data_IF_781282651779
#
_entry.id   IF_781282651779
#
_cell.length_a   1.000
_cell.length_b   1.000
_cell.length_c   1.000
_cell.angle_alpha   90.00
_cell.angle_beta   90.00
_cell.angle_gamma   90.00
#
_symmetry.space_group_name_H-M   'P 1'
#
loop_
_entity.id
_entity.type
_entity.pdbx_description
1 polymer ?
#
# COMPACT_ATOMS: atom_id res chain seq x y z
N UNK A 1 -17.99 -4.05 -16.00
CA UNK A 1 -17.83 -3.24 -15.18
C UNK A 1 -16.75 -1.85 -15.32
N UNK A 2 -16.60 -1.01 -15.31
CA UNK A 2 -16.00 0.48 -15.88
C UNK A 2 -15.60 0.58 -14.44
N UNK A 3 -14.69 0.37 -13.98
CA UNK A 3 -13.94 1.23 -12.97
C UNK A 3 -13.47 2.85 -13.29
N UNK A 4 -13.88 3.39 -13.31
CA UNK A 4 -13.46 4.84 -13.13
C UNK A 4 -12.63 5.28 -11.88
N UNK A 5 -11.07 5.26 -11.64
CA UNK A 5 -10.31 5.27 -10.81
C UNK A 5 -9.99 7.09 -10.97
N UNK A 6 -10.38 8.07 -10.09
CA UNK A 6 -9.77 9.38 -10.45
C UNK A 6 -8.65 9.68 -8.86
N UNK A 7 -7.77 9.84 -10.03
CA UNK A 7 -6.26 11.02 -9.16
C UNK A 7 -6.63 11.72 -8.64
N UNK A 8 -6.52 12.40 -7.52
CA UNK A 8 -6.34 13.36 -6.47
C UNK A 8 -5.14 13.77 -6.02
N UNK A 9 -4.60 14.66 -7.17
CA UNK A 9 -3.34 15.20 -6.48
C UNK A 9 -3.59 16.14 -4.92
N UNK A 10 -3.07 15.41 -3.28
CA UNK A 10 -3.26 16.27 -2.78
C UNK A 10 -1.90 17.43 -2.17
N UNK A 11 -1.88 18.43 -2.52
CA UNK A 11 -1.12 19.01 -2.24
C UNK A 11 -0.82 19.62 -1.13
N UNK A 12 -2.05 19.67 0.13
CA UNK A 12 -1.90 19.87 1.76
C UNK A 12 -2.84 19.08 1.89
N UNK A 13 -2.91 18.17 3.04
CA UNK A 13 -4.07 17.63 3.66
C UNK A 13 -3.21 16.74 4.79
N UNK A 14 -4.56 16.57 6.18
CA UNK A 14 -4.40 15.95 6.97
C UNK A 14 -3.29 14.25 7.02
N UNK A 15 -2.50 13.71 7.47
CA UNK A 15 -2.16 12.62 7.95
C UNK A 15 -2.89 11.45 7.48
N UNK A 16 -2.49 10.59 6.36
CA UNK A 16 -3.73 9.55 5.99
C UNK A 16 -3.76 8.51 7.08
N UNK A 17 -4.77 7.37 7.18
CA UNK A 17 -4.77 6.53 8.02
C UNK A 17 -4.10 5.37 7.45
N UNK A 18 -3.93 5.46 6.04
CA UNK A 18 -3.26 4.12 5.15
C UNK A 18 -2.45 4.86 3.73
N UNK A 19 -0.87 4.70 3.86
CA UNK A 19 -0.74 5.27 2.54
C UNK A 19 -0.54 3.86 1.98
N UNK A 20 -1.28 3.02 0.39
CA UNK A 20 -0.51 2.25 0.12
C UNK A 20 0.28 2.42 -1.33
N UNK A 21 1.30 1.45 -1.30
CA UNK A 21 2.56 2.01 -2.19
C UNK A 21 2.64 0.90 -3.23
N UNK A 22 2.30 1.39 -4.50
CA UNK A 22 1.76 0.85 -5.24
C UNK A 22 3.32 1.29 -6.50
N UNK A 23 3.84 1.74 -6.11
CA UNK A 23 5.20 2.27 -7.14
C UNK A 23 5.98 0.94 -7.53
N UNK A 24 6.98 1.30 -8.60
CA UNK A 24 7.41 0.02 -8.78
C UNK A 24 9.14 -0.03 -8.23
N UNK A 25 8.83 -0.76 -7.92
CA UNK A 25 10.13 -1.26 -6.70
C UNK A 25 11.51 -1.44 -7.44
N UNK A 26 11.71 -0.24 -7.70
CA UNK A 26 13.10 0.29 -8.27
C UNK A 26 14.51 1.11 -7.67
N UNK A 27 14.96 0.14 -6.73
CA UNK A 27 15.76 0.29 -5.84
C UNK A 27 17.47 1.10 -6.40
N UNK A 28 17.87 0.97 -7.78
CA UNK A 28 18.56 1.11 -8.25
C UNK A 28 17.88 3.11 -9.18
N UNK A 29 17.01 3.16 -9.22
CA UNK A 29 16.37 4.73 -9.80
C UNK A 29 15.66 5.27 -8.99
N UNK A 30 15.24 4.99 -7.95
CA UNK A 30 14.64 5.41 -6.92
C UNK A 30 14.41 4.92 -5.39
N UNK A 31 14.12 5.90 -4.07
CA UNK A 31 13.54 5.70 -3.00
C UNK A 31 12.34 6.02 -3.06
N UNK A 32 11.31 4.80 -2.98
CA UNK A 32 10.22 4.46 -2.95
C UNK A 32 9.50 4.97 -1.62
N UNK A 33 10.34 5.00 -0.48
CA UNK A 33 9.98 5.55 0.99
C UNK A 33 10.19 7.02 1.12
N UNK A 34 11.18 7.65 0.58
CA UNK A 34 11.60 8.91 0.68
C UNK A 34 10.26 9.92 0.00
N UNK A 35 9.55 9.13 -1.39
CA UNK A 35 8.70 9.75 -2.22
C UNK A 35 7.16 10.38 -1.10
N UNK A 36 7.08 8.98 -0.70
CA UNK A 36 5.49 9.05 0.46
C UNK A 36 5.93 9.76 1.62
N UNK A 37 6.95 10.40 2.15
CA UNK A 37 7.24 10.79 3.66
C UNK A 37 6.41 11.91 3.82
N UNK A 38 5.63 12.82 3.11
CA UNK A 38 4.82 13.91 3.64
C UNK A 38 3.46 13.44 3.46
N UNK A 39 3.25 12.36 3.04
CA UNK A 39 1.79 11.62 3.39
C UNK A 39 1.74 10.90 4.47
N UNK A 40 2.98 10.45 5.29
CA UNK A 40 3.18 9.58 6.20
C UNK A 40 3.05 10.47 7.53
N UNK A 41 1.91 10.17 8.53
CA UNK A 41 2.03 10.76 9.58
C UNK A 41 1.96 10.11 10.87
N UNK A 42 1.82 10.22 12.43
CA UNK A 42 2.17 9.48 13.31
C UNK A 42 1.50 8.10 13.05
N UNK A 43 0.35 8.18 12.92
CA UNK A 43 -0.97 7.14 12.95
C UNK A 43 -0.95 6.02 11.90
N UNK A 44 -0.32 6.47 10.98
CA UNK A 44 -0.30 5.88 9.09
C UNK A 44 0.02 4.55 9.38
N UNK A 45 -1.05 3.46 8.44
CA UNK A 45 -0.11 2.30 8.15
C UNK A 45 0.13 2.02 6.72
N UNK A 46 1.73 2.02 6.61
CA UNK A 46 2.01 2.02 5.35
C UNK A 46 1.91 0.37 4.72
N UNK A 47 1.41 0.31 3.72
CA UNK A 47 1.32 -0.66 3.25
C UNK A 47 1.89 -1.29 1.62
N UNK A 48 2.49 -2.25 1.42
CA UNK A 48 3.19 -1.89 0.33
C UNK A 48 2.62 -3.07 -0.27
N UNK A 49 2.10 -2.69 -1.57
CA UNK A 49 1.67 -3.61 -2.91
C UNK A 49 2.86 -3.65 -4.13
N UNK A 50 4.14 -3.51 -3.92
CA UNK A 50 5.04 -3.63 -5.04
C UNK A 50 5.77 -5.16 -4.88
N UNK A 51 5.68 -5.92 -5.91
CA UNK A 51 6.15 -7.05 -6.00
C UNK A 51 7.79 -7.29 -5.83
N UNK A 52 8.41 -8.01 -5.07
CA UNK A 52 9.35 -7.97 -4.49
C UNK A 52 9.91 -8.78 -3.45
N UNK A 53 10.98 -9.22 -2.91
CA UNK A 53 11.66 -9.48 -1.92
C UNK A 53 12.35 -8.61 -1.19
N UNK A 54 11.96 -8.06 0.25
CA UNK A 54 13.24 -7.38 1.23
C UNK A 54 12.62 -5.84 0.19
N UNK A 55 11.48 -5.27 -0.06
CA UNK A 55 11.02 -4.07 -0.55
C UNK A 55 10.58 -3.45 0.74
N UNK A 56 10.29 -4.23 1.89
CA UNK A 56 10.20 -3.40 3.45
C UNK A 56 11.48 -2.67 4.05
N UNK A 57 12.34 -3.08 4.09
CA UNK A 57 13.63 -2.80 4.44
C UNK A 57 13.98 -0.89 4.60
N UNK A 58 13.70 -0.34 3.23
CA UNK A 58 14.09 1.05 3.36
C UNK A 58 12.42 1.54 4.18
N UNK A 59 10.93 1.50 4.25
CA UNK A 59 10.30 1.71 4.88
C UNK A 59 10.43 1.67 6.01
N UNK A 60 10.63 0.22 6.76
CA UNK A 60 11.09 -0.26 8.09
C UNK A 60 11.99 0.73 9.16
N UNK A 61 12.74 0.83 7.58
CA UNK A 61 14.55 2.20 8.64
C UNK A 61 13.47 3.43 8.92
N UNK A 62 12.95 4.25 7.71
CA UNK A 62 12.48 5.37 7.74
C UNK A 62 11.02 5.89 8.44
N UNK A 63 10.89 4.96 8.52
CA UNK A 63 9.55 4.82 9.78
C UNK A 63 9.42 3.96 10.55
N UNK A 64 10.17 3.76 11.58
CA UNK A 64 10.53 2.52 12.30
C UNK A 64 9.18 2.46 13.48
N UNK A 65 8.05 3.73 13.74
CA UNK A 65 7.60 3.52 14.62
C UNK A 65 5.99 3.63 13.83
N UNK A 66 5.73 3.15 12.92
CA UNK A 66 4.55 3.15 11.89
C UNK A 66 4.24 1.80 11.75
N UNK A 67 3.01 1.12 11.56
CA UNK A 67 2.63 -0.17 11.32
C UNK A 67 3.16 -0.24 9.90
N UNK A 68 3.59 -1.05 9.23
CA UNK A 68 4.42 -1.93 8.18
C UNK A 68 3.81 -3.23 7.83
N UNK A 69 3.21 -3.01 6.72
CA UNK A 69 2.02 -4.68 6.07
C UNK A 69 2.95 -4.58 4.98
N UNK A 70 3.22 -5.94 4.58
CA UNK A 70 3.65 -6.44 3.05
C UNK A 70 2.44 -7.11 2.50
N UNK A 71 2.43 -7.22 1.29
CA UNK A 71 1.79 -7.85 0.71
C UNK A 71 2.13 -8.76 -0.84
N UNK A 72 1.29 -9.52 -0.95
CA UNK A 72 1.19 -10.17 -2.24
C UNK A 72 0.16 -10.29 -2.93
N UNK A 73 -0.42 -9.33 -4.59
CA UNK A 73 -0.87 -8.99 -4.68
C UNK A 73 -1.11 -9.74 -6.54
N UNK A 74 -2.49 -10.72 -6.51
CA UNK A 74 -2.27 -11.32 -7.81
C UNK A 74 -3.12 -10.27 -8.49
N UNK A 75 -2.73 -9.70 -9.39
CA UNK A 75 -4.00 -8.81 -10.38
C UNK A 75 -4.02 -8.56 -11.75
N UNK A 76 -4.94 -8.69 -12.54
CA UNK A 76 -4.83 -8.38 -13.83
C UNK A 76 -5.59 -7.30 -13.90
N UNK A 77 -4.34 -6.92 -14.66
CA UNK A 77 -4.77 -4.77 -15.27
C UNK A 77 -3.52 -4.59 -16.28
N UNK A 78 -4.14 -3.67 -16.75
CA UNK A 78 -3.58 -3.15 -17.81
C UNK A 78 -4.10 -1.72 -18.14
N UNK A 79 -2.86 -1.02 -18.55
CA UNK A 79 -3.43 0.64 -19.10
C UNK A 79 -3.59 0.19 -20.30
N UNK A 80 -4.53 0.80 -21.00
CA UNK A 80 -4.77 0.80 -22.38
C UNK A 80 -4.20 2.23 -23.25
N UNK A 81 -4.56 3.11 -22.19
CA UNK A 81 -4.53 4.69 -22.41
C UNK A 81 -4.02 5.49 -21.53
N UNK A 82 -2.83 6.76 -21.42
CA UNK A 82 -3.15 7.32 -20.22
C UNK A 82 -4.05 7.70 -19.46
N UNK A 83 -3.99 7.27 -18.09
CA UNK A 83 -5.58 7.41 -17.35
C UNK A 83 -6.92 6.91 -17.78
N UNK A 84 -6.76 5.57 -18.32
CA UNK A 84 -7.74 4.16 -18.88
C UNK A 84 -6.74 2.85 -18.19
N UNK A 85 -7.62 2.37 -17.25
CA UNK A 85 -7.09 1.16 -16.81
C UNK A 85 -8.42 -0.15 -16.92
N UNK A 86 -8.00 -1.22 -17.77
CA UNK A 86 -8.56 -2.03 -17.76
C UNK A 86 -8.37 -3.43 -16.61
N UNK A 87 -9.71 -3.41 -15.93
CA UNK A 87 -9.53 -4.65 -15.03
C UNK A 87 -9.75 -5.98 -15.78
N UNK A 88 -8.91 -7.11 -15.69
CA UNK A 88 -8.65 -8.15 -16.36
C UNK A 88 -9.99 -9.22 -15.63
N UNK A 89 -10.31 -8.69 -14.38
CA UNK A 89 -11.54 -9.79 -13.73
C UNK A 89 -11.26 -10.34 -12.46
N UNK A 90 -10.07 -10.97 -12.44
CA UNK A 90 -9.56 -11.85 -11.53
C UNK A 90 -7.97 -10.55 -10.61
N UNK A 91 -8.81 -10.86 -8.82
CA UNK A 91 -7.64 -10.63 -8.26
C UNK A 91 -8.05 -11.15 -6.64
N UNK A 92 -6.74 -11.36 -6.31
CA UNK A 92 -6.25 -11.76 -4.87
C UNK A 92 -4.99 -11.46 -4.16
N UNK A 93 -5.40 -10.94 -2.81
CA UNK A 93 -4.55 -10.22 -2.34
C UNK A 93 -4.58 -10.90 -0.77
N UNK A 94 -3.07 -10.99 -0.32
CA UNK A 94 -2.36 -11.50 0.78
C UNK A 94 -2.06 -10.72 1.52
N UNK A 95 -1.79 -10.11 2.79
CA UNK A 95 -1.16 -9.24 3.27
C UNK A 95 -0.59 -9.80 4.72
N UNK A 96 0.47 -9.00 4.89
CA UNK A 96 1.03 -9.28 6.73
C UNK A 96 1.65 -8.43 7.35
N UNK A 97 1.74 -8.10 8.86
CA UNK A 97 2.16 -7.10 9.42
C UNK A 97 3.58 -7.38 8.80
N UNK A 98 4.75 -6.62 8.79
CA UNK A 98 5.86 -6.90 8.79
C UNK A 98 6.55 -6.48 10.16
N UNK A 99 7.15 -7.73 11.27
CA UNK A 99 8.01 -7.15 12.23
C UNK A 99 7.51 -6.69 12.90
N UNK A 100 6.18 -6.59 13.69
CA UNK A 100 5.63 -5.79 14.09
C UNK A 100 5.86 -6.07 15.68
N UNK A 101 5.89 -5.41 16.88
CA UNK A 101 5.97 -5.85 18.24
C UNK A 101 4.99 -6.41 18.47
N UNK A 102 5.43 -7.32 19.11
CA UNK A 102 4.13 -8.65 19.83
C UNK A 102 2.64 -7.46 20.39
N UNK A 103 3.40 -6.41 21.33
CA UNK A 103 2.27 -5.80 21.99
C UNK A 103 1.61 -4.76 21.19
N UNK A 104 1.63 -4.77 19.80
CA UNK A 104 1.03 -3.75 19.26
C UNK A 104 0.50 -4.82 17.82
N UNK A 105 0.63 -5.73 17.91
CA UNK A 105 0.23 -6.75 16.66
C UNK A 105 -1.31 -6.35 16.62
N UNK A 106 -1.61 -7.07 17.73
CA UNK A 106 -3.25 -7.40 17.56
C UNK A 106 -3.77 -5.77 17.22
N UNK A 107 -3.37 -4.58 17.54
CA UNK A 107 -4.34 -2.89 17.03
C UNK A 107 -4.05 -3.09 15.40
N UNK A 108 -2.75 -3.35 15.33
CA UNK A 108 -2.77 -3.48 13.57
C UNK A 108 -3.26 -4.35 12.68
N UNK A 109 -3.54 -5.69 13.35
CA UNK A 109 -4.48 -6.54 13.06
C UNK A 109 -5.86 -6.03 12.20
N UNK A 110 -6.53 -5.68 13.31
CA UNK A 110 -8.06 -4.93 12.81
C UNK A 110 -7.92 -4.15 12.11
N UNK A 111 -6.85 -3.02 11.93
CA UNK A 111 -6.58 -1.87 10.52
C UNK A 111 -6.42 -3.19 9.53
N UNK A 112 -5.27 -3.86 9.47
CA UNK A 112 -5.31 -4.26 8.16
C UNK A 112 -6.62 -5.54 7.91
N UNK A 113 -7.43 -6.00 8.52
CA UNK A 113 -8.31 -6.33 8.35
C UNK A 113 -9.46 -5.46 8.15
N UNK A 114 -9.88 -4.74 8.60
CA UNK A 114 -10.30 -3.55 7.61
C UNK A 114 -9.24 -3.37 6.07
N UNK A 115 -8.77 -2.81 6.09
CA UNK A 115 -8.39 -3.07 4.58
C UNK A 115 -8.83 -4.09 3.27
N UNK A 116 -8.46 -5.47 4.21
CA UNK A 116 -8.83 -6.52 3.20
C UNK A 116 -10.17 -6.32 3.15
N UNK A 117 -11.12 -6.27 3.99
CA UNK A 117 -12.60 -6.17 3.87
C UNK A 117 -13.10 -5.28 3.36
N UNK A 118 -12.46 -3.97 2.76
CA UNK A 118 -12.50 -2.62 1.85
C UNK A 118 -12.48 -3.53 0.41
N UNK A 119 -11.31 -4.54 0.11
CA UNK A 119 -10.76 -4.65 -0.82
C UNK A 119 -11.78 -6.03 -1.25
N UNK A 120 -11.85 -6.60 -0.52
CA UNK A 120 -13.01 -8.11 -1.05
C UNK A 120 -14.31 -7.72 -1.24
N UNK A 121 -14.82 -6.70 -0.83
CA UNK A 121 -16.24 -6.31 -1.40
C UNK A 121 -16.82 -5.45 -2.70
N UNK A 122 -15.29 -5.23 -3.06
CA UNK A 122 -15.49 -4.47 -4.96
C UNK A 122 -15.11 -5.84 -5.86
N UNK A 123 -15.47 -7.26 -5.41
CA UNK A 123 -15.34 -8.24 -6.88
C UNK A 123 -16.49 -9.01 -6.88
#
# INVERSE_FOLDING_TARGET
MELKARVLIATEGPAYDYVIVALKALPNIYDSSERIAAAVGPNTMIVLFQNGIGIEEPFAKRFPNNPLASSVSFVSVKQECPGELRHGGFSLLAAGLHNPPRTLADRYQDKLQFLFTAFETQG
#
